data_IF_680363676189
#
_entry.id   IF_680363676189
#
_cell.length_a   1.000
_cell.length_b   1.000
_cell.length_c   1.000
_cell.angle_alpha   90.00
_cell.angle_beta   90.00
_cell.angle_gamma   90.00
#
_symmetry.space_group_name_H-M   'P 1'
#
loop_
_entity.id
_entity.type
_entity.pdbx_description
1 polymer ?
#
# COMPACT_ATOMS: atom_id res chain seq x y z
N UNK A 1 1.01 -18.78 -27.37
CA UNK A 1 0.99 -16.92 -27.09
C UNK A 1 0.74 -17.43 -25.26
N UNK A 2 2.11 -16.71 -24.65
CA UNK A 2 2.39 -16.51 -22.98
C UNK A 2 1.17 -15.33 -23.43
N UNK A 3 0.05 -15.53 -22.57
CA UNK A 3 -0.47 -14.18 -21.82
C UNK A 3 0.29 -13.44 -20.47
N UNK A 4 1.29 -12.59 -20.51
CA UNK A 4 1.55 -12.04 -19.41
C UNK A 4 0.82 -11.62 -18.07
N UNK A 5 0.32 -12.62 -17.80
CA UNK A 5 -0.60 -12.20 -15.89
C UNK A 5 -0.52 -10.80 -15.84
N UNK A 6 -1.63 -10.17 -16.16
CA UNK A 6 -1.63 -8.66 -15.95
C UNK A 6 -2.25 -8.48 -14.01
N UNK A 7 -0.73 -8.78 -13.55
CA UNK A 7 -0.51 -8.70 -12.18
C UNK A 7 -0.92 -7.02 -11.47
N UNK A 8 -1.09 -6.25 -12.18
CA UNK A 8 -1.48 -4.59 -12.01
C UNK A 8 -3.35 -4.23 -11.57
N UNK A 9 -3.78 -5.26 -12.31
CA UNK A 9 -5.36 -5.44 -12.29
C UNK A 9 -5.77 -6.19 -11.35
N UNK A 10 -6.79 -6.74 -10.50
CA UNK A 10 -7.30 -7.51 -9.77
C UNK A 10 -8.19 -8.34 -10.76
N UNK A 11 -8.10 -9.17 -11.08
CA UNK A 11 -9.17 -10.16 -11.88
C UNK A 11 -10.36 -10.14 -10.86
N UNK A 12 -10.98 -10.41 -12.11
CA UNK A 12 -12.70 -10.41 -11.47
C UNK A 12 -12.70 -11.89 -10.86
N UNK A 13 -13.66 -11.65 -9.66
CA UNK A 13 -13.76 -12.93 -8.69
C UNK A 13 -15.23 -13.32 -8.06
N UNK A 14 -15.84 -14.40 -8.22
CA UNK A 14 -16.83 -13.94 -7.86
C UNK A 14 -17.51 -13.75 -5.91
N UNK A 15 -16.11 -14.00 -5.34
CA UNK A 15 -16.18 -13.60 -3.99
C UNK A 15 -16.08 -12.14 -3.74
N UNK A 16 -15.34 -11.42 -5.13
CA UNK A 16 -14.91 -10.32 -4.78
C UNK A 16 -15.94 -9.14 -4.37
N UNK A 17 -15.84 -8.25 -3.16
CA UNK A 17 -16.61 -7.15 -2.40
C UNK A 17 -16.77 -6.15 -3.94
N UNK A 18 -18.01 -6.02 -4.11
CA UNK A 18 -18.41 -5.04 -5.26
C UNK A 18 -18.97 -3.88 -4.62
N UNK A 19 -17.85 -2.87 -4.58
CA UNK A 19 -18.11 -1.31 -3.99
C UNK A 19 -19.86 -0.44 -4.80
N UNK A 20 -20.19 -0.22 -3.74
CA UNK A 20 -21.67 0.84 -4.47
C UNK A 20 -20.90 2.52 -5.05
N UNK A 21 -21.27 2.91 -5.34
CA UNK A 21 -21.13 4.28 -6.04
C UNK A 21 -20.05 5.23 -4.95
N UNK A 22 -20.22 5.47 -3.62
CA UNK A 22 -20.20 6.11 -2.90
C UNK A 22 -18.93 5.27 -2.61
N UNK A 23 -18.57 4.38 -2.21
CA UNK A 23 -17.20 3.36 -1.53
C UNK A 23 -16.91 3.26 -2.89
N UNK A 24 -16.94 3.30 -3.88
CA UNK A 24 -15.80 3.13 -5.08
C UNK A 24 -15.82 4.69 -5.54
N UNK A 25 -16.56 5.65 -5.13
CA UNK A 25 -15.73 7.30 -5.37
C UNK A 25 -14.98 6.94 -4.19
N UNK A 26 -14.89 6.67 -3.18
CA UNK A 26 -13.95 7.04 -1.93
C UNK A 26 -12.43 5.94 -2.36
N UNK A 27 -13.05 4.57 -2.73
CA UNK A 27 -11.93 4.33 -3.34
C UNK A 27 -10.46 4.75 -4.57
N UNK A 28 -11.38 5.23 -5.45
CA UNK A 28 -10.82 5.87 -6.61
C UNK A 28 -9.70 7.07 -6.34
N UNK A 29 -10.37 8.06 -5.17
CA UNK A 29 -10.05 9.42 -4.71
C UNK A 29 -8.64 8.65 -3.89
N UNK A 30 -8.88 7.44 -2.89
CA UNK A 30 -7.65 6.85 -2.57
C UNK A 30 -6.64 6.57 -3.18
N UNK A 31 -6.59 5.68 -4.04
CA UNK A 31 -5.76 5.17 -5.02
C UNK A 31 -5.02 6.38 -5.49
N UNK A 32 -6.12 7.76 -6.61
CA UNK A 32 -5.34 9.04 -7.02
C UNK A 32 -4.11 9.24 -5.99
N UNK A 33 -4.78 9.39 -4.88
CA UNK A 33 -4.13 10.33 -3.90
C UNK A 33 -2.78 9.75 -3.23
N UNK A 34 -2.74 7.86 -3.60
CA UNK A 34 -1.28 7.28 -3.37
C UNK A 34 -0.75 7.58 -4.31
N UNK A 35 -1.39 7.56 -5.90
CA UNK A 35 -0.71 8.17 -6.96
C UNK A 35 0.00 9.23 -6.77
N UNK A 36 -0.51 10.46 -6.59
CA UNK A 36 -0.17 11.79 -6.34
C UNK A 36 1.22 11.70 -5.31
N UNK A 37 1.18 10.90 -4.20
CA UNK A 37 2.00 10.70 -3.25
C UNK A 37 3.86 10.34 -3.70
N UNK A 38 3.29 9.14 -4.37
CA UNK A 38 4.17 8.52 -5.59
C UNK A 38 5.11 9.19 -6.59
N UNK A 39 4.14 9.92 -7.30
CA UNK A 39 4.74 10.34 -8.23
C UNK A 39 4.61 12.01 -8.33
N UNK A 40 3.80 12.16 -7.60
CA UNK A 40 4.42 14.19 -7.35
C UNK A 40 5.21 14.42 -5.78
N UNK A 41 5.13 13.84 -4.76
CA UNK A 41 5.61 14.58 -3.86
C UNK A 41 7.10 13.27 -3.49
N UNK A 42 7.38 12.70 -3.43
CA UNK A 42 8.38 11.67 -3.36
C UNK A 42 9.46 12.46 -4.47
N UNK A 43 9.42 12.44 -5.42
CA UNK A 43 10.47 12.87 -6.20
C UNK A 43 11.20 14.13 -5.71
N UNK A 44 10.47 15.12 -4.64
CA UNK A 44 10.85 16.26 -4.10
C UNK A 44 11.55 15.76 -3.34
N UNK A 45 11.71 14.94 -2.80
CA UNK A 45 12.89 14.53 -1.22
C UNK A 45 13.99 14.66 -1.80
N UNK A 46 14.81 14.42 -3.07
CA UNK A 46 15.96 14.41 -3.43
C UNK A 46 16.54 15.61 -3.59
N UNK A 47 15.87 16.74 -4.43
CA UNK A 47 16.39 18.07 -4.49
C UNK A 47 16.62 18.47 -2.71
N UNK A 48 15.49 18.77 -2.12
CA UNK A 48 15.04 18.88 -0.68
C UNK A 48 16.24 18.40 -0.25
N UNK A 49 16.97 17.33 0.11
CA UNK A 49 18.02 16.87 0.89
C UNK A 49 19.29 17.36 0.39
N UNK A 50 19.59 17.65 -1.05
CA UNK A 50 20.89 18.12 -1.92
C UNK A 50 20.73 19.75 -1.60
N UNK A 51 19.91 20.22 -1.42
CA UNK A 51 19.57 21.62 -1.65
C UNK A 51 19.51 22.32 -0.68
N UNK A 52 19.28 21.51 0.75
CA UNK A 52 19.02 22.24 1.83
C UNK A 52 19.41 21.51 3.25
N UNK A 53 18.81 20.31 3.31
CA UNK A 53 18.74 19.21 4.31
C UNK A 53 20.61 18.79 4.46
N UNK A 54 20.78 18.12 3.69
CA UNK A 54 22.70 18.24 3.44
C UNK A 54 23.32 18.93 4.22
N UNK A 55 23.18 20.37 3.75
CA UNK A 55 23.73 21.74 3.88
C UNK A 55 23.87 22.32 5.39
N UNK A 56 22.27 22.01 5.72
CA UNK A 56 22.29 22.31 7.17
C UNK A 56 22.80 21.80 8.14
N UNK A 57 22.76 20.11 7.82
CA UNK A 57 23.78 19.10 8.86
C UNK A 57 25.25 18.98 8.66
N UNK A 58 25.53 19.79 7.74
CA UNK A 58 27.06 19.69 7.40
C UNK A 58 27.58 21.04 8.68
N UNK A 59 26.56 21.89 8.38
CA UNK A 59 26.99 23.31 9.23
C UNK A 59 26.74 23.30 10.47
N UNK A 60 25.44 22.13 11.03
CA UNK A 60 24.89 21.82 12.81
C UNK A 60 26.46 21.22 13.05
N UNK A 61 27.21 20.38 11.95
CA UNK A 61 27.97 19.10 12.49
C UNK A 61 29.37 18.85 12.05
N UNK A 62 29.63 19.69 10.95
CA UNK A 62 30.73 20.01 10.48
C UNK A 62 31.59 18.77 9.63
N UNK A 63 30.40 18.03 9.63
CA UNK A 63 30.14 16.67 8.44
C UNK A 63 29.62 16.54 7.36
N UNK A 64 29.41 16.00 6.29
CA UNK A 64 28.53 15.59 5.60
C UNK A 64 27.45 14.24 6.36
N UNK A 65 26.61 14.20 6.27
CA UNK A 65 25.62 12.69 6.49
C UNK A 65 26.08 11.91 5.86
N UNK A 66 26.42 10.53 6.64
CA UNK A 66 26.82 9.49 6.39
C UNK A 66 26.09 7.97 6.01
N UNK A 67 24.96 8.15 6.34
CA UNK A 67 23.89 6.89 6.47
C UNK A 67 22.92 7.64 6.99
N UNK A 68 21.81 6.75 6.81
CA UNK A 68 20.34 7.00 6.81
C UNK A 68 19.74 7.79 7.92
N UNK A 69 20.15 7.30 9.46
CA UNK A 69 19.90 8.03 10.14
C UNK A 69 20.42 9.96 10.56
N UNK A 70 21.53 10.23 9.70
CA UNK A 70 21.85 11.07 9.50
C UNK A 70 21.21 12.09 8.67
N UNK A 71 20.90 11.24 7.31
CA UNK A 71 19.90 11.55 6.43
C UNK A 71 18.43 12.01 6.70
N UNK A 72 17.67 10.98 7.84
CA UNK A 72 16.51 11.10 8.88
C UNK A 72 16.38 12.21 9.87
N UNK A 73 17.60 12.83 10.57
CA UNK A 73 17.62 13.91 11.44
C UNK A 73 17.64 14.98 10.83
N UNK A 74 18.89 14.94 9.52
CA UNK A 74 18.40 16.14 8.60
C UNK A 74 17.65 17.09 8.19
N UNK A 75 16.81 15.27 7.96
CA UNK A 75 15.43 15.85 6.78
C UNK A 75 13.70 16.20 7.65
N UNK A 76 14.05 15.90 8.82
CA UNK A 76 13.10 15.36 9.77
C UNK A 76 12.59 17.17 10.26
N UNK A 77 13.08 18.21 10.44
CA UNK A 77 12.98 19.31 10.05
C UNK A 77 12.36 20.29 9.08
N UNK A 78 12.46 19.60 7.92
CA UNK A 78 12.40 20.27 6.49
C UNK A 78 10.93 20.09 6.16
N UNK A 79 10.05 21.05 5.93
CA UNK A 79 8.86 21.60 5.70
C UNK A 79 8.15 20.34 4.65
N UNK A 80 8.65 20.47 3.48
CA UNK A 80 8.67 19.30 3.00
C UNK A 80 8.59 17.80 2.72
N UNK A 81 9.78 17.89 3.99
CA UNK A 81 9.37 16.26 4.20
C UNK A 81 8.49 15.71 5.29
N UNK A 82 8.02 16.89 6.21
CA UNK A 82 7.55 16.69 7.01
C UNK A 82 5.38 16.55 6.12
N UNK A 83 5.05 17.26 4.98
CA UNK A 83 4.17 17.22 4.61
C UNK A 83 3.87 15.99 3.70
N UNK A 84 5.04 15.66 3.24
CA UNK A 84 5.03 14.19 2.52
C UNK A 84 4.61 13.00 3.20
N UNK A 85 5.60 12.98 4.19
CA UNK A 85 5.25 12.08 5.12
C UNK A 85 4.40 11.90 5.88
N UNK A 86 3.46 12.75 6.32
CA UNK A 86 2.15 12.99 6.75
C UNK A 86 1.17 12.42 5.81
N UNK A 87 1.17 13.38 4.37
CA UNK A 87 0.41 12.92 3.85
C UNK A 87 0.61 11.34 3.13
N UNK A 88 1.75 11.37 2.93
CA UNK A 88 1.94 9.32 3.15
C UNK A 88 1.62 8.73 3.81
N UNK A 89 1.34 8.97 5.23
CA UNK A 89 0.67 7.97 6.25
C UNK A 89 -0.61 8.35 6.10
N UNK A 90 -1.69 9.40 5.76
CA UNK A 90 -2.71 9.54 5.39
C UNK A 90 -3.31 9.01 4.25
N UNK A 91 -2.38 8.65 3.55
CA UNK A 91 -2.83 7.90 2.00
C UNK A 91 -2.74 6.03 2.82
N UNK A 92 -2.35 6.03 3.22
CA UNK A 92 -1.71 4.36 4.01
C UNK A 92 -2.75 4.25 4.87
N UNK A 93 -3.43 4.72 5.59
CA UNK A 93 -4.38 4.62 6.18
C UNK A 93 -5.93 4.69 5.42
N UNK A 94 -6.07 5.70 4.68
CA UNK A 94 -7.20 6.32 3.81
C UNK A 94 -7.14 4.51 2.62
N UNK A 95 -6.33 4.05 2.69
CA UNK A 95 -6.10 2.77 1.81
C UNK A 95 -7.01 1.71 2.41
N UNK A 96 -6.61 1.51 3.23
CA UNK A 96 -7.19 0.43 4.44
C UNK A 96 -9.05 0.78 4.63
N UNK A 97 -9.12 1.96 4.78
CA UNK A 97 -10.51 2.47 5.75
C UNK A 97 -11.26 2.69 4.44
N UNK A 98 -10.58 2.80 3.19
CA UNK A 98 -11.45 2.89 2.34
C UNK A 98 -12.09 1.60 1.37
N UNK A 99 -11.49 0.07 1.55
CA UNK A 99 -11.94 -1.22 1.29
C UNK A 99 -12.76 -1.95 2.82
N UNK A 100 -12.67 -1.54 3.92
CA UNK A 100 -13.52 -2.32 4.73
C UNK A 100 -14.83 -2.05 4.81
N UNK A 101 -15.54 -1.22 5.09
CA UNK A 101 -16.96 -0.12 4.78
C UNK A 101 -17.22 -1.33 3.98
N UNK A 102 -16.77 -1.54 2.38
CA UNK A 102 -17.38 -2.40 1.50
C UNK A 102 -17.38 -4.10 2.08
N UNK A 103 -16.66 -4.68 2.26
CA UNK A 103 -16.37 -5.45 2.44
C UNK A 103 -17.05 -5.82 3.79
N UNK A 104 -17.13 -5.16 5.03
CA UNK A 104 -18.28 -5.46 6.03
C UNK A 104 -19.65 -5.12 5.86
N UNK A 105 -19.78 -4.92 5.05
CA UNK A 105 -21.18 -4.37 4.78
C UNK A 105 -21.52 -5.66 3.48
N UNK A 106 -20.71 -6.35 2.94
CA UNK A 106 -21.09 -7.63 1.97
C UNK A 106 -20.75 -9.05 2.81
N UNK A 107 -20.21 -8.81 3.78
CA UNK A 107 -19.63 -10.28 4.59
C UNK A 107 -20.39 -11.04 4.20
N UNK A 108 -21.74 -10.92 4.72
CA UNK A 108 -22.62 -11.99 5.00
C UNK A 108 -22.83 -12.34 3.45
N UNK A 109 -22.81 -11.95 2.29
CA UNK A 109 -23.19 -12.02 0.76
C UNK A 109 -21.79 -13.12 0.32
N UNK A 110 -20.81 -12.52 0.92
CA UNK A 110 -19.59 -12.58 0.58
C UNK A 110 -18.70 -14.65 1.01
N UNK A 111 -19.74 -14.55 2.13
CA UNK A 111 -19.74 -16.10 3.01
C UNK A 111 -20.30 -16.56 2.43
N UNK A 112 -21.88 -16.38 2.28
CA UNK A 112 -23.39 -17.86 1.59
C UNK A 112 -22.49 -17.88 -0.14
N UNK A 113 -21.85 -16.35 -1.06
CA UNK A 113 -21.31 -17.02 -2.30
C UNK A 113 -19.72 -18.21 -2.24
N UNK A 114 -18.80 -17.61 -1.03
CA UNK A 114 -17.89 -18.80 -1.02
C UNK A 114 -18.07 -20.29 -0.68
N UNK A 115 -19.41 -20.28 0.28
CA UNK A 115 -19.67 -21.55 0.76
C UNK A 115 -20.52 -22.13 -0.52
N UNK A 116 -21.38 -21.41 -1.50
CA UNK A 116 -21.79 -22.24 -2.44
C UNK A 116 -20.65 -22.98 -3.74
N UNK A 117 -19.90 -21.80 -3.95
CA UNK A 117 -18.91 -22.15 -4.50
C UNK A 117 -18.18 -23.34 -4.71
N UNK A 118 -17.37 -23.21 -2.98
CA UNK A 118 -17.01 -24.41 -2.33
C UNK A 118 -17.82 -25.71 -2.78
N UNK A 119 -18.89 -25.62 -2.02
CA UNK A 119 -19.61 -26.59 -2.30
C UNK A 119 -20.13 -27.17 -4.02
N UNK A 120 -19.83 -26.80 -4.66
CA UNK A 120 -19.70 -26.86 -6.46
C UNK A 120 -18.54 -27.32 -6.72
N UNK A 121 -17.42 -27.97 -6.25
CA UNK A 121 -16.38 -28.72 -6.64
C UNK A 121 -16.51 -30.14 -4.96
N UNK A 122 -16.26 -31.22 -5.72
CA UNK A 122 -16.07 -32.82 -4.86
C UNK A 122 -14.66 -32.91 -4.56
N UNK A 123 -13.89 -32.00 -5.42
CA UNK A 123 -12.47 -32.09 -5.09
C UNK A 123 -11.99 -31.22 -4.13
N UNK A 124 -11.34 -31.96 -2.64
CA UNK A 124 -10.78 -31.27 -1.42
C UNK A 124 -9.45 -30.52 -2.13
N UNK A 125 -9.47 -29.48 -1.48
CA UNK A 125 -8.20 -28.68 -1.61
C UNK A 125 -7.26 -29.73 -0.25
N UNK A 126 -6.46 -29.95 -0.40
CA UNK A 126 -5.25 -30.60 0.72
C UNK A 126 -4.16 -30.78 0.56
N UNK A 127 -3.77 -29.80 1.45
CA UNK A 127 -2.08 -29.64 1.84
C UNK A 127 -1.19 -30.96 2.08
N UNK A 128 -0.13 -31.40 1.46
CA UNK A 128 0.42 -32.52 1.69
C UNK A 128 1.23 -32.02 2.98
N UNK A 129 1.26 -33.50 3.67
CA UNK A 129 1.58 -33.61 4.85
C UNK A 129 3.43 -33.39 5.11
N UNK A 130 3.80 -33.60 4.03
CA UNK A 130 5.18 -33.05 4.25
C UNK A 130 5.30 -31.65 3.50
N UNK A 131 4.23 -30.89 3.04
CA UNK A 131 4.86 -29.57 3.02
C UNK A 131 5.65 -28.28 3.75
N UNK A 132 6.60 -28.17 3.38
CA UNK A 132 7.42 -27.39 4.33
C UNK A 132 6.80 -25.70 4.33
N UNK A 133 6.51 -25.42 5.03
CA UNK A 133 6.00 -23.79 5.08
C UNK A 133 7.25 -22.93 4.92
N UNK A 134 7.35 -22.04 4.31
CA UNK A 134 8.66 -21.17 4.31
C UNK A 134 8.92 -20.37 5.64
N UNK A 135 10.03 -20.00 5.57
CA UNK A 135 10.43 -19.74 7.13
C UNK A 135 10.03 -18.40 7.38
N UNK A 136 9.81 -17.47 6.29
CA UNK A 136 8.75 -15.95 5.73
C UNK A 136 7.49 -15.98 6.23
N UNK A 137 6.73 -17.08 6.31
CA UNK A 137 5.41 -17.47 6.25
C UNK A 137 5.11 -17.35 7.68
N UNK A 138 5.97 -17.48 8.97
CA UNK A 138 5.77 -18.25 10.16
C UNK A 138 5.76 -17.19 11.12
#
# INVERSE_FOLDING_TARGET
>A
MNAMLNTFQQADHAVLPRPDHDERARQEFTKSLKGFVQSGLLPGLGPVFKARAAKRFEREHGRAPKNRHDIRKAMVTDAYFQHYAATNRIAQELIWDSVIDTIERQLPEIEARAAALSAGSAAPLEASDDFATPRYVT
#
